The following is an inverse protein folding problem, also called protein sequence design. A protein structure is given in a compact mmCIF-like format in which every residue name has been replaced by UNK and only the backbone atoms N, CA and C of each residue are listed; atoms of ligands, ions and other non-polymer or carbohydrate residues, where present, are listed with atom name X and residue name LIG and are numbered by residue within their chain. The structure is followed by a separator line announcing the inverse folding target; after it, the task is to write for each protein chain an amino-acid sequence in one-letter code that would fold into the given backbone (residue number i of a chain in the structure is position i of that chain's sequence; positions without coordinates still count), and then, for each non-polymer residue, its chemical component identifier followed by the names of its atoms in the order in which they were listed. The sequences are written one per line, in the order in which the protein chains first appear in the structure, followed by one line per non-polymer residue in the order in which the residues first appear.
data_IF_802488239605
#
_entry.id   IF_802488239605
#
_cell.length_a   1.000
_cell.length_b   1.000
_cell.length_c   1.000
_cell.angle_alpha   90.00
_cell.angle_beta   90.00
_cell.angle_gamma   90.00
#
_symmetry.space_group_name_H-M   'P 1'
#
loop_
_entity.id
_entity.type
_entity.pdbx_description
1 polymer ?
#
# COMPACT_ATOMS: atom_id res chain seq x y z
N UNK A 1 -35.60 -6.77 8.40
CA UNK A 1 -35.14 -7.49 7.78
C UNK A 1 -34.51 -7.33 6.17
N UNK A 2 -35.87 -7.03 5.70
CA UNK A 2 -35.19 -6.98 4.01
C UNK A 2 -34.78 -5.44 4.06
N UNK A 3 -34.91 -4.56 4.45
CA UNK A 3 -33.90 -3.59 4.55
C UNK A 3 -32.72 -3.51 4.11
N UNK A 4 -31.98 -4.12 5.22
CA UNK A 4 -30.64 -4.17 5.43
C UNK A 4 -30.23 -5.10 4.25
N UNK A 5 -30.47 -5.50 3.85
CA UNK A 5 -29.97 -6.44 2.65
C UNK A 5 -29.78 -5.65 1.15
N UNK A 6 -30.42 -4.68 0.97
CA UNK A 6 -30.86 -3.83 -0.41
C UNK A 6 -29.76 -2.96 -0.37
N UNK A 7 -29.07 -2.87 0.64
CA UNK A 7 -27.94 -1.73 0.92
C UNK A 7 -26.56 -2.15 -0.06
N UNK A 8 -26.43 -3.46 0.58
CA UNK A 8 -25.66 -4.22 -0.10
C UNK A 8 -25.15 -4.61 -1.50
N UNK A 9 -26.23 -4.54 -2.25
CA UNK A 9 -26.71 -4.70 -3.52
C UNK A 9 -26.70 -3.47 -4.64
N UNK A 10 -26.39 -2.73 -4.51
CA UNK A 10 -26.18 -0.98 -5.31
C UNK A 10 -24.89 -0.52 -5.16
N UNK A 11 -23.92 -0.64 -5.45
CA UNK A 11 -22.55 -0.53 -5.83
C UNK A 11 -22.80 0.62 -7.04
N UNK A 12 -23.38 1.79 -6.59
CA UNK A 12 -23.19 3.07 -7.42
C UNK A 12 -22.07 3.28 -7.94
N UNK A 13 -22.16 4.18 -8.82
CA UNK A 13 -20.63 5.00 -8.96
C UNK A 13 -20.24 5.67 -8.88
N UNK A 14 -20.99 6.19 -7.62
CA UNK A 14 -20.65 7.59 -6.78
C UNK A 14 -20.40 7.24 -5.72
N UNK A 15 -20.96 6.06 -5.24
CA UNK A 15 -20.41 5.61 -3.88
C UNK A 15 -19.02 4.50 -4.10
N UNK A 16 -18.83 4.29 -5.02
CA UNK A 16 -17.28 3.94 -4.93
C UNK A 16 -16.44 5.20 -5.11
N UNK A 17 -16.65 6.34 -6.10
CA UNK A 17 -15.62 7.14 -5.59
C UNK A 17 -15.39 7.89 -4.58
N UNK A 18 -16.37 7.96 -3.44
CA UNK A 18 -16.60 8.60 -2.18
C UNK A 18 -15.44 7.48 -1.36
N UNK A 19 -15.81 6.26 -1.57
CA UNK A 19 -14.82 5.10 -0.48
C UNK A 19 -13.63 4.82 -1.08
N UNK A 20 -13.07 5.09 -2.27
CA UNK A 20 -11.82 5.45 -3.36
C UNK A 20 -11.15 6.57 -2.65
N UNK A 21 -12.23 7.54 -2.64
CA UNK A 21 -11.25 9.18 -2.56
C UNK A 21 -11.08 8.93 -0.57
N UNK A 22 -11.85 8.25 0.25
CA UNK A 22 -11.57 8.20 1.27
C UNK A 22 -10.74 7.46 1.66
N UNK A 23 -10.61 6.03 1.02
CA UNK A 23 -9.42 5.20 1.79
C UNK A 23 -7.92 5.71 1.16
N UNK A 24 -8.02 6.58 -0.14
CA UNK A 24 -6.95 7.36 -0.73
C UNK A 24 -6.38 8.24 0.82
N UNK A 25 -7.62 8.75 1.33
CA UNK A 25 -6.96 10.10 2.04
C UNK A 25 -6.24 8.57 3.20
N UNK A 26 -6.74 7.84 3.99
CA UNK A 26 -6.64 7.19 4.64
C UNK A 26 -5.15 6.95 4.80
N UNK A 27 -4.78 6.20 3.47
CA UNK A 27 -3.22 5.32 3.03
C UNK A 27 -2.73 6.95 3.17
N UNK A 28 -2.88 8.16 2.32
CA UNK A 28 -2.06 9.27 2.58
C UNK A 28 -1.95 9.67 4.00
N UNK A 29 -2.74 10.40 4.46
CA UNK A 29 -2.80 10.31 5.96
C UNK A 29 -1.65 9.52 6.85
N UNK A 30 -1.82 8.26 6.27
CA UNK A 30 -0.69 7.02 7.44
C UNK A 30 0.32 7.08 7.12
N UNK A 31 0.29 7.53 5.26
CA UNK A 31 1.39 7.40 5.44
C UNK A 31 2.55 8.91 5.64
N UNK A 32 2.11 9.57 6.17
CA UNK A 32 2.96 11.05 6.93
C UNK A 32 3.57 10.67 8.19
N UNK A 33 2.95 9.73 9.18
CA UNK A 33 3.82 9.81 10.33
C UNK A 33 4.29 8.73 10.21
N UNK A 34 4.62 7.69 9.05
CA UNK A 34 5.49 6.36 9.06
C UNK A 34 6.72 7.11 8.33
N UNK A 35 6.57 7.87 7.50
CA UNK A 35 7.47 8.73 7.00
C UNK A 35 8.11 9.35 8.15
N UNK A 36 7.74 10.21 8.66
CA UNK A 36 8.36 10.78 10.01
C UNK A 36 9.20 10.34 10.91
N UNK A 37 8.28 9.00 11.52
CA UNK A 37 8.87 8.11 12.01
C UNK A 37 10.23 7.49 11.64
N UNK A 38 10.50 7.10 10.25
CA UNK A 38 11.27 6.60 9.71
C UNK A 38 12.57 7.97 9.64
N UNK A 39 12.47 8.58 9.55
CA UNK A 39 13.06 10.10 9.95
C UNK A 39 13.76 9.97 11.11
N UNK A 40 12.83 10.36 11.57
CA UNK A 40 13.42 10.68 13.72
C UNK A 40 14.51 9.33 13.84
N UNK A 41 13.66 8.03 13.08
CA UNK A 41 14.94 6.59 13.32
C UNK A 41 16.12 6.40 12.66
N UNK A 42 16.55 7.64 11.61
CA UNK A 42 17.85 7.94 10.85
C UNK A 42 17.35 6.65 9.58
N UNK A 43 16.46 6.49 9.41
CA UNK A 43 16.80 5.68 8.06
C UNK A 43 16.79 6.16 6.75
N UNK A 44 17.51 5.83 5.63
CA UNK A 44 17.63 6.05 4.45
C UNK A 44 16.12 6.26 3.56
N UNK A 45 15.23 7.12 3.45
CA UNK A 45 14.18 7.21 2.67
C UNK A 45 14.34 6.43 1.64
N UNK A 46 15.34 6.68 0.68
CA UNK A 46 15.65 6.57 -0.74
C UNK A 46 15.78 5.00 -0.54
N UNK A 47 16.90 4.18 0.23
CA UNK A 47 17.00 2.92 0.13
C UNK A 47 15.30 1.95 0.58
N UNK A 48 14.85 2.90 1.59
CA UNK A 48 13.26 2.23 1.56
C UNK A 48 12.33 2.42 0.99
N UNK A 49 12.62 3.17 -0.36
CA UNK A 49 11.79 3.55 -1.33
C UNK A 49 12.08 2.22 -2.38
N UNK A 50 13.35 1.99 -2.86
CA UNK A 50 14.04 1.03 -3.51
C UNK A 50 13.61 -0.25 -2.86
N UNK A 51 13.67 -0.55 -1.72
CA UNK A 51 13.28 -1.75 -1.18
C UNK A 51 11.63 -1.96 -0.96
N UNK A 52 11.14 -0.91 -1.01
CA UNK A 52 9.91 -1.16 -1.48
C UNK A 52 9.02 -1.61 -2.41
N UNK A 53 9.63 -0.73 -3.86
CA UNK A 53 9.74 -1.19 -5.32
C UNK A 53 10.69 -0.63 -5.65
N UNK A 54 11.84 -1.43 -6.27
CA UNK A 54 12.84 -1.43 -7.09
C UNK A 54 12.77 -1.09 -8.20
N UNK A 55 11.51 -1.45 -8.76
CA UNK A 55 11.46 -1.35 -10.47
C UNK A 55 10.85 0.29 -10.78
N UNK A 56 10.26 0.74 -10.06
CA UNK A 56 10.05 2.05 -10.04
C UNK A 56 10.67 3.29 -10.17
N UNK A 57 10.30 4.12 -11.45
CA UNK A 57 10.68 5.33 -11.79
C UNK A 57 10.39 6.23 -11.88
N UNK A 58 11.25 7.07 -10.92
CA UNK A 58 10.43 8.45 -10.55
C UNK A 58 10.69 9.82 -11.18
N UNK A 59 10.00 10.34 -11.95
CA UNK A 59 9.94 11.19 -13.12
C UNK A 59 10.49 12.82 -11.52
N UNK A 60 9.88 12.61 -10.42
CA UNK A 60 10.75 13.62 -9.32
C UNK A 60 11.31 12.85 -8.36
N UNK A 61 12.13 13.27 -7.42
CA UNK A 61 12.42 13.24 -6.17
C UNK A 61 11.26 12.86 -5.26
N UNK A 62 10.51 13.81 -5.22
CA UNK A 62 9.23 14.05 -4.29
C UNK A 62 8.11 12.98 -4.59
N UNK A 63 8.17 12.21 -5.67
CA UNK A 63 7.71 11.22 -6.14
C UNK A 63 7.50 9.53 -5.10
N UNK A 64 8.83 10.10 -4.65
CA UNK A 64 9.24 8.87 -4.04
C UNK A 64 8.09 8.30 -2.84
N UNK A 65 7.57 9.62 -2.46
CA UNK A 65 6.19 8.79 -1.67
C UNK A 65 5.51 8.24 -1.48
N UNK A 66 5.35 8.27 -2.88
CA UNK A 66 4.08 7.20 -3.60
C UNK A 66 4.49 5.48 -3.50
N UNK A 67 6.05 5.64 -3.26
CA UNK A 67 6.32 4.16 -2.75
C UNK A 67 5.43 3.94 -1.32
N UNK A 68 5.75 4.27 -0.44
CA UNK A 68 5.03 3.92 0.77
C UNK A 68 3.76 4.63 0.79
N UNK A 69 3.22 5.21 -0.27
CA UNK A 69 1.39 5.43 0.07
C UNK A 69 1.52 3.71 -0.51
N UNK A 70 1.87 3.25 -1.61
CA UNK A 70 1.84 2.21 -1.67
C UNK A 70 1.84 1.00 -1.23
N UNK A 71 2.99 0.62 -0.38
CA UNK A 71 3.48 0.15 0.82
C UNK A 71 1.86 -0.23 2.07
N UNK A 72 1.58 0.98 2.36
CA UNK A 72 0.46 1.35 2.68
C UNK A 72 -0.99 0.54 2.90
N UNK A 73 -1.39 0.96 1.24
CA UNK A 73 -1.97 0.36 0.69
C UNK A 73 -1.55 -1.05 0.45
N UNK A 74 -0.79 -1.80 -0.23
CA UNK A 74 -0.81 -3.14 0.16
C UNK A 74 -1.05 -3.86 1.37
N UNK A 75 -0.74 -3.11 2.65
CA UNK A 75 -1.01 -3.83 3.99
C UNK A 75 -2.55 -2.98 4.76
N UNK A 76 -2.91 -2.50 4.42
CA UNK A 76 -4.58 -2.09 4.75
C UNK A 76 -5.62 -2.31 3.68
N UNK A 77 -5.21 -3.19 2.62
CA UNK A 77 -6.03 -3.73 1.32
C UNK A 77 -6.05 -4.74 1.32
N UNK A 78 -4.91 -5.50 2.03
CA UNK A 78 -4.21 -7.07 2.24
C UNK A 78 -4.30 -7.22 0.57
N UNK A 79 -3.96 -6.83 -0.43
CA UNK A 79 -3.04 -7.34 -1.24
C UNK A 79 -2.30 -8.75 -1.02
N UNK A 80 -2.59 -10.09 -0.90
CA UNK A 80 -2.19 -10.74 -1.08
C UNK A 80 -1.70 -10.98 -1.99
N UNK A 81 -0.14 -11.28 -2.28
CA UNK A 81 0.44 -12.60 -3.01
C UNK A 81 -0.25 -13.34 -2.87
N UNK A 82 -0.85 -13.28 -4.19
CA UNK A 82 -2.03 -14.37 -4.99
C UNK A 82 -1.89 -15.96 -3.99
N UNK A 83 -2.38 -16.52 -3.95
CA UNK A 83 -3.16 -17.87 -3.44
C UNK A 83 -1.25 -18.96 -3.42
N UNK A 84 -1.57 -19.48 -2.40
CA UNK A 84 -0.40 -20.31 -2.00
C UNK A 84 0.15 -21.19 -3.34
N UNK A 85 -0.53 -21.59 -4.00
CA UNK A 85 -0.86 -22.77 -4.72
C UNK A 85 0.54 -22.02 -6.43
N UNK A 86 0.38 -20.60 -6.68
CA UNK A 86 1.27 -19.90 -7.37
C UNK A 86 2.82 -19.99 -6.91
N UNK A 87 3.53 -20.17 -6.00
CA UNK A 87 4.58 -20.00 -5.57
C UNK A 87 5.73 -21.09 -6.01
N UNK A 88 5.90 -22.02 -7.25
CA UNK A 88 6.39 -22.74 -7.33
C UNK A 88 7.29 -22.32 -8.49
N UNK A 89 7.63 -21.21 -8.80
CA UNK A 89 8.79 -20.91 -9.37
C UNK A 89 9.18 -19.39 -9.03
N UNK A 90 10.19 -18.77 -8.11
CA UNK A 90 11.10 -17.82 -8.26
C UNK A 90 11.63 -17.86 -6.39
N UNK A 91 12.82 -18.18 -6.63
CA UNK A 91 13.61 -18.62 -5.43
C UNK A 91 15.28 -18.03 -5.90
N UNK A 92 14.86 -16.15 -5.55
CA UNK A 92 15.99 -15.77 -4.34
C UNK A 92 15.93 -14.30 -4.26
N UNK A 93 15.72 -13.69 -2.95
CA UNK A 93 15.65 -12.81 -2.43
C UNK A 93 14.86 -12.84 -0.88
N UNK A 94 14.45 -14.12 -0.55
CA UNK A 94 13.56 -13.99 0.83
C UNK A 94 14.52 -13.68 1.93
N UNK A 95 15.19 -12.32 1.90
CA UNK A 95 16.22 -12.73 2.97
C UNK A 95 16.05 -10.89 3.22
N UNK A 96 15.53 -10.32 2.46
CA UNK A 96 15.34 -8.42 2.91
C UNK A 96 14.08 -8.19 3.39
N UNK A 97 13.48 -8.68 4.21
CA UNK A 97 11.68 -8.59 4.73
C UNK A 97 11.31 -9.06 6.09
N UNK A 98 12.66 -9.20 6.65
CA UNK A 98 12.36 -9.32 8.06
C UNK A 98 13.15 -7.77 8.13
N UNK A 99 11.76 -7.08 8.85
CA UNK A 99 12.43 -5.96 9.50
C UNK A 99 12.49 -6.48 10.97
N UNK A 100 12.89 -5.74 11.87
CA UNK A 100 12.98 -6.13 13.56
C UNK A 100 11.29 -6.65 13.82
#
# INVERSE_FOLDING_TARGET
MEQEKKIIKTFTHSSFEDIFKSTRKAIHDFAKPLIASMKVSYWDLDQAANAIENSAVYAKISHKKYAFETYVARRITGTARLPLSLRLHSNSSRHLLRWP
#
